data_IF_421831665691
#
_entry.id   IF_421831665691
#
_cell.length_a   1.000
_cell.length_b   1.000
_cell.length_c   1.000
_cell.angle_alpha   90.00
_cell.angle_beta   90.00
_cell.angle_gamma   90.00
#
_symmetry.space_group_name_H-M   'P 1'
#
loop_
_entity.id
_entity.type
_entity.pdbx_description
1 polymer ?
#
# COMPACT_ATOMS: atom_id res chain seq x y z
N UNK A 1 -31.07 -36.92 -30.14
CA UNK A 1 -29.85 -36.42 -30.83
C UNK A 1 -28.47 -35.65 -29.71
N UNK A 2 -27.88 -35.93 -28.66
CA UNK A 2 -27.78 -34.83 -27.63
C UNK A 2 -26.11 -35.01 -27.70
N UNK A 3 -25.83 -33.31 -27.00
CA UNK A 3 -24.80 -33.01 -27.25
C UNK A 3 -24.23 -31.72 -28.23
N UNK A 4 -23.38 -30.86 -28.24
CA UNK A 4 -23.32 -30.56 -26.95
C UNK A 4 -22.53 -28.59 -26.27
N UNK A 5 -22.64 -28.85 -25.23
CA UNK A 5 -22.34 -27.11 -24.52
C UNK A 5 -20.82 -27.58 -24.29
N UNK A 6 -20.25 -26.75 -24.82
CA UNK A 6 -18.78 -27.06 -24.59
C UNK A 6 -18.22 -25.40 -24.95
N UNK A 7 -17.53 -24.25 -23.63
CA UNK A 7 -16.58 -23.59 -23.72
C UNK A 7 -16.24 -22.60 -24.27
N UNK A 8 -16.96 -21.52 -24.13
CA UNK A 8 -16.33 -20.09 -24.29
C UNK A 8 -15.74 -19.43 -23.42
N UNK A 9 -14.60 -20.10 -22.70
CA UNK A 9 -13.36 -19.85 -21.54
C UNK A 9 -12.87 -18.43 -22.24
N UNK A 10 -13.71 -17.59 -21.36
CA UNK A 10 -12.64 -16.36 -21.55
C UNK A 10 -11.66 -16.58 -20.20
N UNK A 11 -10.48 -16.89 -20.86
CA UNK A 11 -9.33 -16.93 -20.44
C UNK A 11 -8.86 -15.72 -20.15
N UNK A 12 -9.28 -15.02 -18.66
CA UNK A 12 -8.73 -14.01 -18.11
C UNK A 12 -7.15 -14.08 -17.77
N UNK A 13 -6.13 -14.04 -18.65
CA UNK A 13 -4.81 -13.99 -18.08
C UNK A 13 -4.44 -13.48 -16.97
N UNK A 14 -4.09 -13.94 -15.76
CA UNK A 14 -3.88 -12.38 -14.86
C UNK A 14 -3.06 -11.68 -15.39
N UNK A 15 -3.64 -10.83 -14.58
CA UNK A 15 -3.14 -8.89 -14.60
C UNK A 15 -1.43 -9.32 -14.03
N UNK A 16 0.02 -9.43 -14.77
CA UNK A 16 0.48 -9.29 -14.29
C UNK A 16 0.96 -8.78 -12.89
N UNK A 17 1.30 -8.99 -11.90
CA UNK A 17 1.50 -8.36 -10.90
C UNK A 17 2.70 -7.34 -11.25
N UNK A 18 2.73 -5.82 -10.21
CA UNK A 18 2.89 -4.79 -10.71
C UNK A 18 4.42 -4.50 -10.36
N UNK A 19 4.92 -5.85 -10.07
CA UNK A 19 6.49 -5.79 -9.99
C UNK A 19 7.55 -6.33 -11.08
N UNK A 20 6.77 -6.67 -12.31
CA UNK A 20 7.81 -7.05 -14.18
C UNK A 20 7.76 -5.90 -15.07
N UNK A 21 7.10 -5.17 -14.77
CA UNK A 21 6.90 -3.99 -16.00
C UNK A 21 8.24 -3.38 -15.26
N UNK A 22 8.82 -2.61 -16.67
CA UNK A 22 9.53 -1.04 -16.26
C UNK A 22 9.18 -0.28 -15.28
N UNK A 23 9.84 0.58 -14.65
CA UNK A 23 9.32 1.25 -13.86
C UNK A 23 7.89 2.34 -14.07
N UNK A 24 8.46 3.02 -15.13
CA UNK A 24 7.20 3.83 -15.76
C UNK A 24 6.23 3.22 -15.89
N UNK A 25 6.02 1.81 -16.65
CA UNK A 25 4.51 1.81 -16.83
C UNK A 25 4.37 0.90 -15.37
N UNK A 26 4.91 0.47 -14.38
CA UNK A 26 4.37 0.58 -13.17
C UNK A 26 3.23 1.63 -12.58
N UNK A 27 4.00 2.73 -12.52
CA UNK A 27 4.07 3.84 -12.01
C UNK A 27 2.74 4.56 -12.95
N UNK A 28 2.80 4.36 -14.05
CA UNK A 28 1.53 4.75 -15.05
C UNK A 28 0.44 4.00 -14.80
N UNK A 29 0.48 2.50 -14.51
CA UNK A 29 -1.00 1.79 -14.62
C UNK A 29 -0.97 2.15 -12.92
N UNK A 30 -0.67 2.21 -11.68
CA UNK A 30 -0.56 3.20 -10.28
C UNK A 30 -1.60 4.43 -10.62
N UNK A 31 -1.05 5.34 -11.35
CA UNK A 31 -1.63 6.44 -11.89
C UNK A 31 -3.16 6.50 -12.66
N UNK A 32 -3.81 5.47 -13.04
CA UNK A 32 -4.72 5.44 -14.36
C UNK A 32 -5.35 4.63 -13.00
N UNK A 33 -5.15 3.66 -12.23
CA UNK A 33 -6.10 3.03 -11.32
C UNK A 33 -6.35 4.10 -10.58
N UNK A 34 -5.35 4.98 -10.06
CA UNK A 34 -5.54 5.96 -8.84
C UNK A 34 -6.91 7.00 -9.09
N UNK A 35 -6.85 7.76 -10.59
CA UNK A 35 -8.19 8.16 -11.27
C UNK A 35 -9.19 7.17 -10.94
N UNK A 36 -9.24 5.85 -11.59
CA UNK A 36 -10.22 5.06 -11.84
C UNK A 36 -11.08 5.08 -10.40
N UNK A 37 -10.34 4.37 -9.05
CA UNK A 37 -10.63 5.02 -7.81
C UNK A 37 -11.00 6.44 -7.41
N UNK A 38 -10.51 7.69 -7.76
CA UNK A 38 -10.83 9.30 -7.23
C UNK A 38 -12.12 9.45 -8.48
N UNK A 39 -12.58 8.44 -9.25
CA UNK A 39 -14.00 8.74 -9.83
C UNK A 39 -15.06 8.12 -9.25
N UNK A 40 -14.99 6.53 -8.42
CA UNK A 40 -15.50 6.35 -7.43
C UNK A 40 -16.05 6.46 -6.33
N UNK A 41 -15.01 7.07 -6.09
CA UNK A 41 -14.84 8.43 -4.45
C UNK A 41 -15.78 9.47 -4.77
N UNK A 42 -15.96 10.21 -5.94
CA UNK A 42 -16.70 11.00 -6.38
C UNK A 42 -17.80 10.80 -6.56
N UNK A 43 -18.48 9.17 -6.94
CA UNK A 43 -19.79 8.94 -7.33
C UNK A 43 -20.62 9.55 -6.07
N UNK A 44 -21.91 9.99 -6.39
CA UNK A 44 -22.77 10.24 -5.62
C UNK A 44 -23.52 9.18 -4.87
N UNK A 45 -23.61 9.27 -3.37
CA UNK A 45 -24.33 7.93 -3.06
C UNK A 45 -25.69 8.17 -3.07
N UNK A 46 -26.09 7.63 -3.90
CA UNK A 46 -27.72 7.21 -4.13
C UNK A 46 -28.32 6.06 -4.19
N UNK A 47 -29.44 6.08 -3.98
CA UNK A 47 -29.96 4.42 -3.50
C UNK A 47 -30.30 3.50 -5.33
N UNK A 48 -30.30 4.40 -5.99
CA UNK A 48 -29.58 3.60 -7.37
C UNK A 48 -28.59 2.98 -7.51
N UNK A 49 -27.68 3.78 -6.53
CA UNK A 49 -26.44 2.60 -6.06
C UNK A 49 -26.27 1.07 -5.88
N UNK A 50 -27.29 1.11 -5.11
CA UNK A 50 -27.56 0.04 -4.18
C UNK A 50 -27.44 -0.94 -5.25
N UNK A 51 -28.37 -1.25 -6.24
CA UNK A 51 -27.79 -2.46 -6.67
C UNK A 51 -26.44 -3.10 -7.95
N UNK A 52 -25.25 -2.01 -7.59
CA UNK A 52 -23.82 -2.25 -7.62
C UNK A 52 -23.21 -2.44 -6.97
N UNK A 53 -23.11 -2.08 -5.59
CA UNK A 53 -22.51 -1.85 -4.64
C UNK A 53 -21.40 -3.02 -4.17
N UNK A 54 -22.64 -4.41 -4.22
CA UNK A 54 -21.38 -5.19 -4.44
C UNK A 54 -20.37 -5.58 -5.58
N UNK A 55 -20.80 -5.21 -6.28
CA UNK A 55 -19.67 -5.29 -7.91
C UNK A 55 -18.96 -4.52 -7.65
N UNK A 56 -19.15 -3.50 -6.64
CA UNK A 56 -17.73 -2.04 -6.89
C UNK A 56 -16.93 -2.64 -5.61
N UNK A 57 -17.92 -3.32 -4.35
CA UNK A 57 -16.89 -3.30 -2.98
C UNK A 57 -15.85 -4.79 -3.17
N UNK A 58 -16.43 -5.55 -4.06
CA UNK A 58 -15.87 -6.91 -3.85
C UNK A 58 -14.32 -7.01 -4.72
N UNK A 59 -13.70 -5.78 -6.03
CA UNK A 59 -12.94 -5.90 -6.32
C UNK A 59 -12.26 -4.53 -5.75
N UNK A 60 -12.78 -3.86 -4.45
CA UNK A 60 -12.10 -2.62 -4.02
C UNK A 60 -11.31 -3.74 -2.72
N UNK A 61 -12.22 -4.76 -1.81
CA UNK A 61 -11.58 -5.19 -0.78
C UNK A 61 -10.51 -5.97 -1.79
N UNK A 62 -9.98 -6.54 -3.00
CA UNK A 62 -9.01 -7.26 -3.15
C UNK A 62 -8.33 -6.33 -3.84
N UNK A 63 -8.21 -5.38 -4.27
CA UNK A 63 -7.11 -4.42 -4.87
C UNK A 63 -6.54 -3.68 -3.42
N UNK A 64 -7.46 -3.46 -2.58
CA UNK A 64 -6.81 -3.01 -1.48
C UNK A 64 -5.13 -3.78 -0.53
N UNK A 65 -5.31 -5.14 -0.75
CA UNK A 65 -4.37 -5.95 -0.40
C UNK A 65 -3.49 -5.78 -1.68
N UNK A 66 -3.37 -5.22 -2.54
CA UNK A 66 -2.36 -5.27 -3.65
C UNK A 66 -1.71 -3.79 -4.33
N UNK A 67 -2.52 -2.95 -3.73
CA UNK A 67 -2.01 -1.42 -4.07
C UNK A 67 -0.60 -0.59 -3.71
N UNK A 68 -0.24 0.49 -3.84
CA UNK A 68 0.54 1.52 -3.09
C UNK A 68 -0.36 1.78 -1.99
N UNK A 69 0.09 2.41 -1.24
CA UNK A 69 -0.13 3.50 0.44
C UNK A 69 -1.34 4.26 -0.18
N UNK A 70 -1.53 5.32 -1.42
CA UNK A 70 -2.39 6.62 -1.72
C UNK A 70 -3.70 5.76 -1.88
N UNK A 71 -3.27 4.85 -2.77
CA UNK A 71 -4.54 4.00 -3.38
C UNK A 71 -5.15 3.12 -2.44
N UNK A 72 -4.78 2.56 -1.66
CA UNK A 72 -5.09 1.53 -0.41
C UNK A 72 -5.82 2.79 0.40
N UNK A 73 -5.49 3.69 0.87
CA UNK A 73 -5.99 4.83 2.04
C UNK A 73 -7.37 5.29 1.21
N UNK A 74 -6.79 5.30 -0.15
CA UNK A 74 -8.50 6.30 -1.03
C UNK A 74 -9.67 5.04 -0.93
N UNK A 75 -8.92 3.71 -1.11
CA UNK A 75 -9.89 2.60 -1.22
C UNK A 75 -10.29 2.29 0.14
N UNK A 76 -9.69 2.19 1.11
CA UNK A 76 -10.35 1.86 2.43
C UNK A 76 -11.32 2.74 2.47
N UNK A 77 -11.22 4.32 2.41
CA UNK A 77 -12.18 5.45 2.64
C UNK A 77 -13.47 5.03 2.08
N UNK A 78 -13.45 4.76 0.67
CA UNK A 78 -14.42 4.40 -0.25
C UNK A 78 -15.01 2.95 0.30
N UNK A 79 -14.51 2.12 0.59
CA UNK A 79 -14.73 1.01 1.31
C UNK A 79 -15.59 1.47 2.42
N UNK A 80 -15.47 1.88 3.76
CA UNK A 80 -15.71 2.42 4.57
C UNK A 80 -17.12 2.72 4.93
N UNK A 81 -17.22 3.76 3.69
CA UNK A 81 -18.72 4.98 3.48
C UNK A 81 -19.83 4.16 2.90
N UNK A 82 -19.33 3.85 2.14
CA UNK A 82 -19.94 2.16 1.39
C UNK A 82 -20.55 1.11 2.41
N UNK A 83 -20.09 0.83 2.91
CA UNK A 83 -20.61 -0.42 3.67
C UNK A 83 -21.03 0.65 4.96
N UNK A 84 -20.98 1.77 5.60
CA UNK A 84 -21.47 2.55 6.59
C UNK A 84 -23.25 3.07 5.86
N UNK A 85 -23.12 3.07 4.60
CA UNK A 85 -24.55 3.63 3.49
C UNK A 85 -25.34 2.40 3.28
N UNK A 86 -24.89 1.58 2.99
CA UNK A 86 -25.36 0.46 1.96
C UNK A 86 -25.87 -0.36 3.01
N UNK A 87 -25.01 -0.59 3.89
CA UNK A 87 -24.76 -2.03 4.64
C UNK A 87 -25.00 -3.43 4.18
N UNK A 88 -24.36 -3.41 3.08
CA UNK A 88 -24.01 -4.64 2.26
C UNK A 88 -23.51 -5.92 2.92
N UNK A 89 -24.73 -6.97 2.62
CA UNK A 89 -23.72 -8.18 3.49
C UNK A 89 -22.78 -9.06 2.35
N UNK A 90 -21.60 -8.97 2.90
CA UNK A 90 -19.96 -9.33 2.71
C UNK A 90 -19.40 -9.91 3.16
N UNK A 91 -19.70 -11.08 3.79
CA UNK A 91 -19.04 -11.65 5.31
C UNK A 91 -17.90 -12.35 4.65
N UNK A 92 -17.86 -12.26 3.28
CA UNK A 92 -16.39 -13.21 3.05
C UNK A 92 -15.23 -12.31 2.90
N UNK A 93 -15.75 -11.12 2.06
CA UNK A 93 -14.64 -10.14 1.25
C UNK A 93 -14.41 -9.47 3.28
N UNK A 94 -15.40 -8.74 4.00
CA UNK A 94 -14.71 -9.25 5.39
C UNK A 94 -14.22 -9.72 5.99
N UNK A 95 -14.03 -11.00 6.24
CA UNK A 95 -13.26 -12.19 6.35
C UNK A 95 -11.64 -11.92 5.84
N UNK A 96 -11.77 -11.62 4.53
CA UNK A 96 -10.33 -11.60 3.86
C UNK A 96 -9.47 -10.42 4.28
N UNK A 97 -10.28 -9.06 4.25
CA UNK A 97 -9.92 -7.63 5.19
C UNK A 97 -9.36 -7.68 6.62
N UNK A 98 -10.28 -8.53 7.52
CA UNK A 98 -9.77 -8.68 8.69
C UNK A 98 -8.26 -9.54 8.63
N UNK A 99 -8.52 -11.11 7.80
CA UNK A 99 -6.95 -11.78 7.80
C UNK A 99 -5.68 -10.68 7.01
N UNK A 100 -5.99 -10.02 6.45
CA UNK A 100 -5.14 -8.85 5.82
C UNK A 100 -4.53 -8.29 7.05
N UNK A 101 -5.57 -7.70 7.69
CA UNK A 101 -5.07 -6.52 8.96
C UNK A 101 -4.31 -7.54 9.88
N UNK A 102 -5.06 -8.83 9.87
CA UNK A 102 -3.92 -9.71 10.93
C UNK A 102 -2.92 -9.96 10.46
N UNK A 103 -2.42 -10.09 9.49
CA UNK A 103 -1.06 -10.41 8.80
C UNK A 103 -0.64 -9.08 8.76
N UNK A 104 -0.53 -7.62 8.84
CA UNK A 104 -0.55 -6.43 8.47
C UNK A 104 0.18 -6.68 10.11
N UNK A 105 -0.51 -6.20 11.60
CA UNK A 105 0.06 -6.32 12.12
C UNK A 105 1.38 -6.87 12.41
N UNK A 106 0.80 -8.50 12.30
CA UNK A 106 1.85 -9.53 13.04
C UNK A 106 3.15 -9.61 12.40
N UNK A 107 3.19 -9.40 10.70
CA UNK A 107 4.44 -8.43 10.24
C UNK A 107 5.06 -7.52 11.12
N UNK A 108 4.18 -6.06 11.60
CA UNK A 108 5.11 -4.88 11.83
C UNK A 108 5.42 -5.32 13.39
N UNK A 109 4.79 -6.36 14.06
CA UNK A 109 5.37 -6.89 15.20
C UNK A 109 6.39 -7.52 15.24
N UNK A 110 6.92 -7.85 14.18
CA UNK A 110 8.01 -8.69 14.03
C UNK A 110 9.15 -8.21 13.00
N UNK A 111 9.08 -7.18 12.73
CA UNK A 111 9.84 -6.15 11.59
C UNK A 111 10.17 -4.65 12.39
N UNK A 112 10.19 -4.83 13.35
CA UNK A 112 10.05 -3.48 14.01
C UNK A 112 11.67 -2.17 13.89
N UNK A 113 12.29 -3.20 14.01
CA UNK A 113 13.42 -2.79 13.40
C UNK A 113 13.89 -2.44 11.86
N UNK A 114 12.87 -1.88 11.05
CA UNK A 114 13.27 -1.32 9.81
C UNK A 114 12.02 -0.36 9.72
N UNK A 115 10.96 -0.11 10.73
CA UNK A 115 10.47 0.52 10.44
C UNK A 115 10.57 2.10 10.40
N UNK A 116 11.45 2.32 11.30
CA UNK A 116 12.00 3.79 11.87
C UNK A 116 13.23 4.25 11.17
N UNK A 117 13.90 3.34 10.42
CA UNK A 117 15.22 3.86 9.54
C UNK A 117 14.82 4.69 8.28
N UNK A 118 14.86 5.79 7.53
CA UNK A 118 14.93 5.87 6.84
C UNK A 118 15.80 5.42 5.89
N UNK A 119 15.41 4.29 4.45
CA UNK A 119 15.82 3.99 3.10
C UNK A 119 15.92 4.98 2.08
N UNK A 120 17.64 5.63 1.99
CA UNK A 120 17.35 5.71 0.64
C UNK A 120 18.53 4.61 0.00
N UNK A 121 17.92 4.49 -1.29
CA UNK A 121 18.52 3.86 -2.29
C UNK A 121 19.61 4.42 -3.51
N UNK A 122 20.22 4.81 -3.40
CA UNK A 122 20.95 5.51 -4.27
C UNK A 122 21.97 3.52 -5.16
N UNK A 123 21.19 3.58 -6.32
CA UNK A 123 21.75 2.56 -7.33
C UNK A 123 22.81 3.64 -8.21
N UNK A 124 24.20 3.39 -7.88
CA UNK A 124 24.92 3.36 -9.10
C UNK A 124 24.79 2.92 -10.04
N UNK A 125 25.16 2.87 -11.35
CA UNK A 125 25.19 2.26 -11.99
C UNK A 125 24.41 1.41 -13.39
N UNK A 126 23.21 1.30 -12.88
CA UNK A 126 22.21 0.74 -13.73
C UNK A 126 21.02 1.59 -14.48
N UNK A 127 20.76 1.30 -15.87
CA UNK A 127 20.00 1.42 -16.62
C UNK A 127 18.11 0.95 -15.92
N UNK A 128 17.17 2.02 -16.48
CA UNK A 128 16.17 1.76 -16.15
C UNK A 128 15.61 0.13 -15.87
N UNK A 129 16.05 -0.43 -16.88
CA UNK A 129 15.42 -2.15 -17.10
C UNK A 129 16.14 -2.94 -16.28
N UNK A 130 17.19 -2.84 -15.62
CA UNK A 130 17.91 -3.27 -14.18
C UNK A 130 17.38 -3.33 -12.98
N UNK A 131 16.46 -2.38 -12.84
CA UNK A 131 15.93 -2.03 -11.20
C UNK A 131 15.05 -3.12 -10.82
N UNK A 132 15.77 -4.03 -9.70
CA UNK A 132 14.36 -5.31 -8.80
C UNK A 132 13.74 -4.58 -7.99
N UNK A 133 12.54 -3.74 -8.74
CA UNK A 133 11.72 -2.69 -7.86
C UNK A 133 10.98 -3.74 -6.34
N UNK A 134 10.63 -4.91 -6.98
CA UNK A 134 9.68 -5.96 -5.64
C UNK A 134 11.12 -6.31 -4.47
N UNK A 135 12.15 -5.85 -4.57
CA UNK A 135 12.90 -6.19 -3.69
C UNK A 135 12.58 -4.59 -2.87
N UNK A 136 12.98 -3.76 -3.27
CA UNK A 136 12.80 -2.16 -2.94
C UNK A 136 11.31 -1.97 -1.95
N UNK A 137 10.41 -2.60 -2.76
CA UNK A 137 8.91 -2.10 -2.35
C UNK A 137 8.87 -2.97 -1.46
N UNK A 138 8.85 -3.87 -1.08
CA UNK A 138 9.44 -4.85 0.07
C UNK A 138 9.87 -4.35 1.25
N UNK A 139 10.62 -3.52 1.03
CA UNK A 139 11.67 -3.08 2.34
C UNK A 139 11.30 -1.44 2.79
N UNK A 140 10.23 -0.98 1.70
CA UNK A 140 10.27 0.63 2.33
C UNK A 140 8.79 0.05 3.00
N UNK A 141 8.75 1.19 4.39
CA UNK A 141 7.63 1.35 5.03
C UNK A 141 6.61 2.49 4.60
N UNK A 142 7.71 3.82 4.12
CA UNK A 142 7.05 5.15 3.48
C UNK A 142 7.23 5.42 2.04
N UNK A 143 6.85 6.54 1.57
CA UNK A 143 7.70 6.83 0.24
C UNK A 143 9.00 7.34 0.42
N UNK A 144 9.91 6.46 -1.04
CA UNK A 144 11.28 6.68 -0.99
C UNK A 144 11.30 7.16 -2.26
N UNK A 145 12.11 8.52 -2.03
CA UNK A 145 12.85 9.24 -3.27
C UNK A 145 14.20 7.87 -4.02
N UNK A 146 13.78 7.26 -4.84
CA UNK A 146 14.96 6.74 -5.86
C UNK A 146 15.63 8.13 -6.78
N UNK A 147 17.14 7.91 -6.63
CA UNK A 147 17.78 8.80 -8.31
C UNK A 147 18.58 7.75 -9.04
N UNK A 148 17.87 7.87 -10.15
CA UNK A 148 18.63 7.20 -11.10
C UNK A 148 19.24 8.04 -11.58
N UNK A 149 20.62 7.50 -11.71
CA UNK A 149 21.76 8.13 -12.68
C UNK A 149 21.47 7.90 -14.10
N UNK A 150 21.45 8.21 -15.45
CA UNK A 150 21.89 7.88 -16.69
C UNK A 150 23.49 7.90 -17.02
N UNK A 151 24.05 6.25 -16.94
CA UNK A 151 25.64 6.53 -17.79
C UNK A 151 25.29 6.82 -19.58
N UNK A 152 24.89 8.12 -19.89
CA UNK A 152 24.94 8.12 -21.21
C UNK A 152 26.79 7.91 -21.33
N UNK A 153 26.55 6.48 -22.08
CA UNK A 153 27.82 5.98 -23.32
C UNK A 153 27.31 6.40 -24.53
N UNK A 154 27.71 7.79 -25.15
CA UNK A 154 27.88 7.70 -25.94
C UNK A 154 29.47 7.56 -26.64
N UNK A 155 29.31 6.69 -27.71
CA UNK A 155 30.92 6.52 -28.44
C UNK A 155 31.34 8.20 -28.67
N UNK A 156 31.92 8.43 -28.49
CA UNK A 156 32.88 9.21 -28.68
C UNK A 156 33.90 8.65 -30.67
N UNK A 157 32.89 9.52 -31.04
CA UNK A 157 33.52 9.65 -32.61
C UNK A 157 34.26 10.82 -32.72
N UNK A 158 35.35 10.70 -32.65
CA UNK A 158 36.70 11.27 -33.11
C UNK A 158 36.33 12.47 -34.32
N UNK A 159 36.12 13.24 -34.31
CA UNK A 159 36.65 14.41 -35.11
C UNK A 159 37.64 15.64 -34.57
N UNK A 160 38.75 15.49 -35.07
CA UNK A 160 39.23 16.85 -34.86
C UNK A 160 39.35 18.21 -35.26
N UNK A 161 38.64 18.92 -34.52
CA UNK A 161 39.19 20.73 -34.81
C UNK A 161 39.30 21.23 -33.83
N UNK A 162 40.39 21.93 -33.45
CA UNK A 162 41.38 22.83 -32.68
C UNK A 162 40.04 24.07 -32.22
N UNK A 163 39.71 24.45 -30.69
CA UNK A 163 40.48 25.49 -30.59
C UNK A 163 39.92 25.82 -29.14
N UNK A 164 40.03 26.74 -27.93
CA UNK A 164 40.22 26.66 -26.30
C UNK A 164 39.11 27.42 -26.31
N UNK A 165 38.25 27.17 -24.89
CA UNK A 165 38.19 27.50 -23.85
C UNK A 165 37.05 26.75 -23.12
N UNK A 166 37.70 26.02 -22.06
CA UNK A 166 36.89 25.37 -21.16
C UNK A 166 35.95 25.98 -19.86
N UNK A 167 34.44 25.58 -20.16
CA UNK A 167 33.72 25.59 -19.31
C UNK A 167 32.56 24.72 -19.58
N UNK A 168 33.14 22.79 -19.99
CA UNK A 168 32.12 22.05 -20.45
C UNK A 168 31.59 21.36 -18.99
N UNK A 169 30.62 22.08 -18.04
CA UNK A 169 29.68 21.11 -16.92
C UNK A 169 29.05 19.88 -17.43
N UNK A 170 29.53 18.97 -17.56
CA UNK A 170 29.20 18.29 -17.84
C UNK A 170 27.44 17.07 -17.06
N UNK A 171 26.59 17.91 -17.48
CA UNK A 171 25.11 17.55 -17.09
C UNK A 171 24.66 16.24 -17.18
N UNK A 172 24.68 15.85 -16.12
CA UNK A 172 24.78 14.30 -16.02
C UNK A 172 23.17 14.65 -15.40
N UNK A 173 22.42 14.35 -16.62
CA UNK A 173 20.87 14.05 -15.95
C UNK A 173 20.47 12.49 -15.42
N UNK A 174 20.30 12.98 -14.16
CA UNK A 174 19.81 12.36 -13.18
C UNK A 174 17.96 12.41 -13.17
N UNK A 175 17.59 11.08 -13.69
CA UNK A 175 16.35 10.90 -13.20
C UNK A 175 15.59 10.46 -11.64
N UNK A 176 14.70 11.63 -11.00
CA UNK A 176 14.30 10.76 -9.86
C UNK A 176 12.84 10.89 -9.52
N UNK A 177 12.60 9.41 -8.77
CA UNK A 177 10.93 8.74 -8.71
C UNK A 177 10.96 8.70 -7.27
N UNK A 178 9.47 9.04 -7.12
CA UNK A 178 9.22 8.72 -5.67
C UNK A 178 8.42 7.12 -6.45
N UNK A 179 8.91 6.17 -4.71
CA UNK A 179 7.81 4.69 -4.71
C UNK A 179 7.34 4.84 -3.66
N UNK A 180 6.30 4.78 -3.65
CA UNK A 180 5.16 4.54 -2.48
C UNK A 180 5.44 3.26 -1.77
N UNK A 181 5.14 2.74 -0.71
CA UNK A 181 5.27 1.41 -0.15
C UNK A 181 3.98 0.96 -0.53
N UNK A 182 4.14 -0.23 -0.20
CA UNK A 182 2.78 -1.06 -0.20
C UNK A 182 1.72 -0.65 0.92
N UNK A 183 0.47 -1.27 0.80
CA UNK A 183 -0.54 -1.11 1.60
C UNK A 183 -0.27 -2.32 2.52
N UNK A 184 0.50 -3.06 2.76
CA UNK A 184 0.56 -4.27 3.67
C UNK A 184 1.93 -3.59 4.98
N UNK A 185 2.74 -2.85 4.17
CA UNK A 185 3.91 -2.07 4.91
C UNK A 185 3.52 -0.35 5.65
N UNK A 186 2.51 -0.02 4.54
CA UNK A 186 1.96 1.50 5.28
C UNK A 186 1.86 1.86 6.80
N UNK A 187 2.45 2.63 7.98
CA UNK A 187 1.90 2.80 8.70
C UNK A 187 0.94 3.93 8.45
N UNK A 188 0.91 4.56 7.34
CA UNK A 188 -0.37 5.34 7.31
C UNK A 188 -1.79 4.75 7.27
N UNK A 189 -2.14 3.88 6.04
CA UNK A 189 -3.30 2.99 6.12
C UNK A 189 -3.70 1.80 7.61
N UNK A 190 -2.51 1.67 8.19
CA UNK A 190 -2.70 0.97 9.37
C UNK A 190 -3.31 2.01 10.49
N UNK A 191 -3.05 2.94 10.53
CA UNK A 191 -3.77 3.99 11.11
C UNK A 191 -5.38 4.31 11.19
N UNK A 192 -5.98 3.72 9.76
CA UNK A 192 -6.96 3.57 9.55
C UNK A 192 -7.91 2.76 9.78
N UNK A 193 -6.98 1.61 10.14
CA UNK A 193 -7.97 0.18 9.98
C UNK A 193 -8.52 0.04 11.43
N UNK A 194 -8.43 0.39 12.56
CA UNK A 194 -8.93 0.39 13.53
C UNK A 194 -10.50 1.06 13.76
N UNK A 195 -10.65 2.39 12.70
CA UNK A 195 -11.99 2.86 12.70
C UNK A 195 -12.77 2.11 11.39
N UNK A 196 -12.03 1.58 10.38
CA UNK A 196 -13.16 0.77 9.44
C UNK A 196 -13.24 -0.95 10.39
N UNK A 197 -12.24 -1.27 11.22
CA UNK A 197 -12.42 -2.34 12.04
C UNK A 197 -13.78 -2.34 12.89
N UNK A 198 -14.00 -1.03 13.73
CA UNK A 198 -15.15 -0.72 14.75
C UNK A 198 -16.57 -0.50 13.42
N UNK A 199 -16.90 -0.13 12.41
CA UNK A 199 -17.51 0.04 11.41
C UNK A 199 -18.51 -1.61 11.03
N UNK A 200 -17.19 -2.45 10.45
CA UNK A 200 -17.17 -3.70 9.95
C UNK A 200 -17.61 -4.44 11.63
N UNK A 201 -17.12 -4.52 12.56
CA UNK A 201 -17.60 -5.13 14.19
C UNK A 201 -19.17 -5.06 14.28
N UNK A 202 -19.64 -3.44 14.16
CA UNK A 202 -20.47 -2.79 14.06
C UNK A 202 -21.66 -3.57 13.34
N UNK A 203 -21.39 -3.95 12.06
CA UNK A 203 -22.00 -4.45 10.64
C UNK A 203 -22.19 -6.08 11.24
N UNK A 204 -20.92 -6.49 11.28
CA UNK A 204 -21.13 -8.05 11.00
C UNK A 204 -20.42 -8.89 12.54
N UNK A 205 -20.56 -8.27 13.77
CA UNK A 205 -20.14 -8.98 14.44
C UNK A 205 -20.31 -10.32 15.14
N UNK A 206 -21.75 -10.37 14.47
CA UNK A 206 -22.14 -12.09 14.71
C UNK A 206 -21.79 -13.11 13.67
N UNK A 207 -21.51 -13.01 12.60
CA UNK A 207 -20.68 -13.54 12.04
C UNK A 207 -19.34 -13.73 12.04
N UNK A 208 -18.15 -12.68 12.76
CA UNK A 208 -16.83 -12.68 12.24
C UNK A 208 -16.42 -12.64 14.10
N UNK A 209 -17.18 -12.79 15.13
CA UNK A 209 -16.60 -13.11 16.80
C UNK A 209 -15.46 -13.33 16.89
N UNK A 210 -14.85 -14.65 15.97
CA UNK A 210 -13.73 -15.29 16.34
C UNK A 210 -12.53 -14.12 15.63
N UNK A 211 -12.99 -14.00 14.30
CA UNK A 211 -11.28 -12.83 13.37
C UNK A 211 -11.30 -11.95 14.43
N UNK A 212 -12.84 -10.93 15.14
CA UNK A 212 -12.49 -9.85 15.62
C UNK A 212 -11.53 -10.04 17.11
N UNK A 213 -11.62 -11.17 17.62
CA UNK A 213 -11.16 -11.63 18.53
C UNK A 213 -9.82 -11.72 18.74
N UNK A 214 -9.38 -12.76 17.49
CA UNK A 214 -7.85 -12.95 17.50
C UNK A 214 -7.28 -11.55 16.92
N UNK A 215 -7.85 -10.24 16.52
CA UNK A 215 -7.08 -8.97 16.35
C UNK A 215 -6.33 -8.56 18.22
N UNK A 216 -7.94 -9.05 19.00
CA UNK A 216 -7.10 -8.30 20.21
C UNK A 216 -5.54 -8.34 20.45
N UNK A 217 -5.18 -9.47 21.11
CA UNK A 217 -3.71 -9.95 21.25
C UNK A 217 -2.68 -9.38 20.47
N UNK A 218 -2.70 -9.59 18.70
CA UNK A 218 -1.92 -8.53 18.27
C UNK A 218 -1.71 -6.89 18.86
N UNK A 219 -3.42 -7.00 18.94
CA UNK A 219 -3.30 -4.72 18.81
C UNK A 219 -2.41 -4.40 20.44
N UNK A 220 -2.87 -5.81 21.34
CA UNK A 220 -2.56 -5.19 22.83
C UNK A 220 -0.07 -5.44 22.25
N UNK A 221 -0.18 -6.59 21.90
CA UNK A 221 1.60 -6.90 21.34
C UNK A 221 1.64 -5.59 20.81
N UNK A 222 1.08 -5.08 19.84
CA UNK A 222 1.37 -3.73 18.87
C UNK A 222 1.86 -2.70 19.60
N UNK A 223 1.24 -2.23 20.91
CA UNK A 223 1.02 -1.50 21.35
C UNK A 223 2.48 -1.39 22.89
N UNK A 224 3.07 -2.15 23.01
CA UNK A 224 4.32 -2.40 23.59
C UNK A 224 5.27 -2.15 22.30
N UNK A 225 5.41 -2.23 21.75
CA UNK A 225 6.23 -1.88 20.71
C UNK A 225 7.21 -0.47 20.44
N UNK A 226 8.50 -0.09 20.84
CA UNK A 226 8.77 0.77 20.86
C UNK A 226 10.34 0.76 20.10
N UNK A 227 11.13 2.07 19.28
CA UNK A 227 12.12 1.76 19.18
C UNK A 227 13.07 1.46 19.97
N UNK A 228 14.28 1.10 19.82
CA UNK A 228 15.29 0.56 20.85
C UNK A 228 16.22 2.06 20.73
N UNK A 229 17.26 2.05 21.95
CA UNK A 229 18.03 3.08 22.61
C UNK A 229 18.68 3.54 21.02
N UNK A 230 19.32 2.47 20.72
CA UNK A 230 20.08 2.64 19.36
C UNK A 230 19.52 2.87 18.40
N UNK A 231 18.41 2.65 17.97
CA UNK A 231 17.88 2.88 16.27
C UNK A 231 17.61 4.60 16.96
N UNK A 232 16.92 5.05 18.04
CA UNK A 232 17.05 6.58 18.29
C UNK A 232 18.23 7.38 18.37
N UNK A 233 19.58 6.66 18.45
CA UNK A 233 20.48 7.45 18.20
C UNK A 233 20.90 7.82 16.91
N UNK A 234 20.63 6.84 15.79
CA UNK A 234 20.82 6.27 14.51
C UNK A 234 20.71 7.73 13.84
N UNK A 235 21.42 8.38 12.95
CA UNK A 235 20.96 9.54 11.93
C UNK A 235 20.41 9.07 11.23
N UNK A 236 19.88 7.97 10.65
CA UNK A 236 18.83 7.46 9.71
C UNK A 236 17.43 7.45 10.35
N UNK A 237 17.53 7.93 11.80
CA UNK A 237 15.87 7.26 12.06
C UNK A 237 15.08 8.23 11.91
N UNK A 238 13.81 8.20 11.50
CA UNK A 238 12.93 8.74 10.95
C UNK A 238 12.11 9.24 11.93
N UNK A 239 12.42 10.41 12.31
CA UNK A 239 10.89 11.10 13.47
C UNK A 239 9.43 11.19 12.61
N UNK A 240 9.34 11.46 11.62
CA UNK A 240 8.24 11.71 10.90
C UNK A 240 7.07 9.95 11.19
N UNK A 241 7.75 9.07 10.63
CA UNK A 241 7.72 7.85 10.81
C UNK A 241 6.96 7.52 12.40
N UNK A 242 8.10 7.91 13.03
CA UNK A 242 8.44 7.68 14.54
C UNK A 242 6.79 7.85 15.04
N UNK A 243 6.58 9.44 14.74
CA UNK A 243 5.20 10.08 15.01
C UNK A 243 4.16 9.85 14.72
N UNK A 244 3.98 8.98 13.38
CA UNK A 244 2.86 8.60 12.79
C UNK A 244 3.06 6.76 13.59
N UNK A 245 3.55 6.84 13.54
CA UNK A 245 3.76 5.23 14.43
C UNK A 245 2.89 5.33 15.74
N UNK A 246 3.43 6.78 16.82
CA UNK A 246 2.66 6.55 17.59
C UNK A 246 0.59 7.21 17.59
N UNK A 247 0.74 7.46 16.45
CA UNK A 247 -0.20 7.75 16.35
C UNK A 247 -1.60 6.85 15.80
N UNK A 248 -0.94 5.78 15.38
CA UNK A 248 -1.39 4.59 15.17
C UNK A 248 -1.65 4.17 16.38
N UNK A 249 -0.74 3.51 17.46
CA UNK A 249 -0.74 3.11 18.60
C UNK A 249 -2.23 3.69 19.81
N UNK A 250 -1.90 4.85 19.63
CA UNK A 250 -3.04 5.81 20.14
C UNK A 250 -4.09 5.60 19.58
N UNK A 251 -4.89 4.92 18.11
CA UNK A 251 -5.93 5.09 17.28
C UNK A 251 -6.13 3.38 17.82
N UNK A 252 -5.32 3.18 17.30
CA UNK A 252 -5.14 1.43 18.17
C UNK A 252 -6.06 1.10 19.73
N UNK A 253 -4.78 1.89 20.55
CA UNK A 253 -5.54 1.92 21.96
C UNK A 253 -6.75 2.20 22.29
N UNK A 254 -7.33 3.04 21.18
CA UNK A 254 -8.61 3.76 21.42
C UNK A 254 -9.92 2.61 20.65
N UNK A 255 -9.63 1.76 19.88
CA UNK A 255 -10.41 0.86 19.28
C UNK A 255 -10.19 -0.19 19.90
N UNK A 256 -8.90 -0.55 21.53
CA UNK A 256 -9.15 -1.44 22.18
C UNK A 256 -10.37 -1.23 23.55
N UNK A 257 -10.35 0.01 23.53
CA UNK A 257 -11.00 0.39 24.77
C UNK A 257 -12.75 0.32 24.37
N UNK A 258 -12.69 0.68 23.29
CA UNK A 258 -14.23 0.58 22.50
C UNK A 258 -14.97 -1.01 22.52
N UNK A 259 -13.49 -1.58 22.33
CA UNK A 259 -13.90 -3.44 22.28
C UNK A 259 -14.30 -3.88 23.33
N UNK A 260 -13.32 -3.50 24.80
CA UNK A 260 -13.84 -3.48 26.25
C UNK A 260 -14.40 -3.12 26.74
N UNK A 261 -15.48 -1.99 26.22
CA UNK A 261 -16.81 -1.56 26.87
C UNK A 261 -17.84 -2.49 25.99
N UNK A 262 -17.58 -3.55 25.04
CA UNK A 262 -18.51 -3.91 24.61
C UNK A 262 -18.67 -5.56 25.18
N UNK A 263 -17.74 -6.35 25.85
CA UNK A 263 -17.55 -6.77 26.41
C UNK A 263 -17.99 -7.06 27.80
N UNK A 264 -18.01 -5.71 28.36
CA UNK A 264 -18.77 -5.36 29.90
C UNK A 264 -20.26 -5.21 29.66
#
# INVERSE_FOLDING_TARGET
>A
MTIDQSNVGMDFKPVPSCSSGPLKYVLCLCTIRKQIIEIFHRLPITEALRGFVKDILSPMFKLLTKENEENALLLLRIIVEYMKQFRPQMIMEVREFLQFVHNVYRQKASALDQIFLTKTFSHPTLTINEIDLSAIIEQICTSVKLIVKKIQNFPVQSSITTDETTNSTSHIASDTFTILSRASHSVKLLAEFPVAIVLLYQLCRQSLQAEFGELVPLFLRYLTLQPSKEQKNDPKFNMEIYIEFLTTQAKTLSFLAFVGKTYQ
#
